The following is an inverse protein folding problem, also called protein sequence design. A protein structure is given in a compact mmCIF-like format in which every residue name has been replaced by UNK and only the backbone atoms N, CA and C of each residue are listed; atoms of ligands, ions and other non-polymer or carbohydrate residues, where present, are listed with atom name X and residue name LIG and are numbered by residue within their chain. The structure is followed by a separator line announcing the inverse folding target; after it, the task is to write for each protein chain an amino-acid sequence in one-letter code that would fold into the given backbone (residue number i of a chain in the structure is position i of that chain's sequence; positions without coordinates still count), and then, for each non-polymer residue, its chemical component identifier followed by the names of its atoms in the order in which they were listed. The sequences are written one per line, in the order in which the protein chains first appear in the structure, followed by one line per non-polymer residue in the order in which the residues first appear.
data_IF_657259405141
#
_entry.id   IF_657259405141
#
_cell.length_a   1.000
_cell.length_b   1.000
_cell.length_c   1.000
_cell.angle_alpha   90.00
_cell.angle_beta   90.00
_cell.angle_gamma   90.00
#
_symmetry.space_group_name_H-M   'P 1'
#
loop_
_entity.id
_entity.type
_entity.pdbx_description
1 polymer ?
#
# COMPACT_ATOMS: atom_id res chain seq x y z
N UNK A 1 -1.48 -54.68 11.45
CA UNK A 1 -2.12 -53.85 12.42
C UNK A 1 -0.82 -52.13 12.15
N UNK A 2 -0.52 -51.76 11.09
CA UNK A 2 0.00 -50.60 10.97
C UNK A 2 -0.61 -49.28 10.29
N UNK A 3 -0.71 -48.35 11.39
CA UNK A 3 -1.52 -46.93 10.75
C UNK A 3 -0.61 -46.15 10.05
N UNK A 4 -0.85 -45.59 8.57
CA UNK A 4 -0.41 -44.43 7.95
C UNK A 4 -0.99 -43.02 8.78
N UNK A 5 -0.09 -42.74 8.80
CA UNK A 5 -0.43 -41.14 9.47
C UNK A 5 -0.43 -40.65 7.80
N UNK A 6 -1.56 -40.02 7.34
CA UNK A 6 -1.36 -39.17 6.41
C UNK A 6 -1.05 -37.50 7.00
N UNK A 7 0.28 -37.09 6.66
CA UNK A 7 0.39 -35.39 6.69
C UNK A 7 -0.68 -34.65 5.60
N UNK A 8 -1.30 -34.14 5.94
CA UNK A 8 -1.88 -33.30 5.46
C UNK A 8 -1.38 -32.00 4.96
N UNK A 9 -0.93 -32.30 3.50
CA UNK A 9 0.06 -30.68 3.40
C UNK A 9 -1.31 -29.58 3.01
N UNK A 10 -1.22 -28.87 4.41
CA UNK A 10 -1.62 -27.54 3.87
C UNK A 10 -1.33 -26.56 2.79
N UNK A 11 -2.36 -27.00 2.13
CA UNK A 11 -2.87 -25.94 1.19
C UNK A 11 -3.00 -24.36 1.20
N UNK A 12 -2.05 -23.54 1.00
CA UNK A 12 -2.44 -22.15 1.47
C UNK A 12 -3.54 -21.27 1.33
N UNK A 13 -4.07 -20.94 1.89
CA UNK A 13 -5.51 -20.15 1.43
C UNK A 13 -5.34 -19.21 0.66
N UNK A 14 -5.58 -18.76 -0.13
CA UNK A 14 -5.87 -17.98 -1.32
C UNK A 14 -5.99 -16.47 -0.32
N UNK A 15 -5.39 -15.28 -1.12
CA UNK A 15 -5.42 -14.10 -0.56
C UNK A 15 -6.68 -13.46 -0.48
N UNK A 16 -7.88 -13.97 -0.88
CA UNK A 16 -8.98 -13.54 -1.03
C UNK A 16 -9.95 -14.03 0.49
N UNK A 17 -9.21 -14.99 1.07
CA UNK A 17 -10.11 -15.84 2.38
C UNK A 17 -8.89 -15.41 3.54
N UNK A 18 -7.49 -15.11 3.23
CA UNK A 18 -7.32 -14.59 4.75
C UNK A 18 -7.46 -12.59 5.32
N UNK A 19 -8.26 -12.23 3.95
CA UNK A 19 -8.71 -11.30 3.87
C UNK A 19 -9.89 -10.95 4.69
N UNK A 20 -10.68 -12.05 5.04
CA UNK A 20 -11.67 -12.08 5.32
C UNK A 20 -12.28 -12.22 6.95
N UNK A 21 -11.17 -12.56 7.61
CA UNK A 21 -11.16 -12.93 8.98
C UNK A 21 -10.52 -11.40 10.16
N UNK A 22 -10.30 -10.45 9.50
CA UNK A 22 -10.22 -9.04 10.39
C UNK A 22 -11.45 -7.66 9.94
N UNK A 23 -12.27 -7.77 9.60
CA UNK A 23 -13.58 -7.68 9.85
C UNK A 23 -13.49 -6.68 11.39
N UNK A 24 -12.34 -6.32 11.64
CA UNK A 24 -13.25 -5.07 12.72
C UNK A 24 -13.83 -3.90 12.23
N UNK A 25 -15.02 -3.90 12.56
CA UNK A 25 -16.19 -2.79 12.30
C UNK A 25 -14.88 -1.46 12.49
N UNK A 26 -15.01 -1.14 11.23
CA UNK A 26 -14.18 0.20 11.05
C UNK A 26 -14.74 1.18 11.83
N UNK A 27 -14.17 1.97 13.30
CA UNK A 27 -14.45 2.86 13.97
C UNK A 27 -14.39 3.82 13.01
N UNK A 28 -15.79 4.63 12.93
CA UNK A 28 -16.31 5.69 12.17
C UNK A 28 -15.37 7.06 12.60
N UNK A 29 -14.87 7.41 13.75
CA UNK A 29 -13.99 8.23 13.97
C UNK A 29 -12.62 8.11 13.79
N UNK A 30 -12.53 6.76 13.11
CA UNK A 30 -11.11 6.58 12.59
C UNK A 30 -10.66 7.33 11.32
N UNK A 31 -9.65 8.93 11.79
CA UNK A 31 -9.04 9.50 10.47
C UNK A 31 -7.95 8.74 9.67
N UNK A 32 -7.70 8.31 8.80
CA UNK A 32 -6.90 7.96 7.78
C UNK A 32 -6.00 9.00 7.21
N UNK A 33 -4.93 8.91 6.21
CA UNK A 33 -3.87 9.59 5.71
C UNK A 33 -3.61 8.65 4.48
N UNK A 34 -3.74 8.87 3.53
CA UNK A 34 -3.12 8.29 2.13
C UNK A 34 -1.39 8.86 2.17
N UNK A 35 -0.85 7.84 2.44
CA UNK A 35 0.05 8.19 1.90
C UNK A 35 1.05 7.52 0.24
N UNK A 36 1.54 8.45 -0.40
CA UNK A 36 2.08 7.92 -1.91
C UNK A 36 3.27 9.15 -2.46
N UNK A 37 3.59 8.81 -3.30
CA UNK A 37 5.00 9.28 -4.00
C UNK A 37 4.03 10.25 -5.10
N UNK A 38 4.13 11.41 -4.90
CA UNK A 38 3.53 12.57 -6.05
C UNK A 38 4.49 13.93 -5.32
N UNK A 39 4.09 14.34 -7.33
CA UNK A 39 4.86 15.66 -7.15
C UNK A 39 3.90 16.52 -7.79
N UNK A 40 4.04 17.61 -7.82
CA UNK A 40 3.43 18.85 -8.78
C UNK A 40 2.62 18.66 -9.93
N UNK A 41 2.92 17.19 -10.55
CA UNK A 41 2.10 16.76 -11.47
C UNK A 41 1.05 15.31 -11.55
N UNK A 42 1.28 15.59 -10.11
CA UNK A 42 0.42 14.27 -9.90
C UNK A 42 0.50 13.18 -8.61
N UNK A 43 -0.26 12.24 -8.68
CA UNK A 43 0.19 11.01 -7.64
C UNK A 43 0.74 9.73 -8.64
N UNK A 44 1.47 8.71 -7.70
CA UNK A 44 2.29 7.52 -8.34
C UNK A 44 1.05 6.48 -7.47
N UNK A 45 0.39 5.60 -8.00
CA UNK A 45 -0.01 4.30 -8.19
C UNK A 45 1.00 2.85 -8.69
N UNK A 46 0.50 1.65 -7.77
CA UNK A 46 1.20 0.76 -7.94
C UNK A 46 0.31 0.26 -8.61
N UNK A 47 0.36 -1.00 -9.57
CA UNK A 47 -0.58 -2.50 -9.91
C UNK A 47 0.63 -3.41 -10.41
N UNK A 48 0.12 -4.73 -10.07
CA UNK A 48 0.95 -5.84 -10.63
C UNK A 48 0.39 -6.31 -11.58
N UNK A 49 0.93 -6.82 -12.68
CA UNK A 49 0.19 -7.10 -14.06
C UNK A 49 1.15 -8.30 -14.80
N UNK A 50 0.64 -8.81 -15.86
CA UNK A 50 0.84 -9.65 -16.40
C UNK A 50 2.31 -9.42 -17.20
N UNK A 51 3.34 -10.37 -17.65
CA UNK A 51 4.11 -9.56 -18.58
C UNK A 51 3.76 -8.87 -19.78
N UNK A 52 2.59 -9.63 -20.55
CA UNK A 52 2.12 -8.97 -21.67
C UNK A 52 1.58 -7.53 -21.35
N UNK A 53 0.41 -7.73 -20.13
CA UNK A 53 0.02 -5.95 -19.89
C UNK A 53 1.21 -5.23 -20.01
N UNK A 54 2.05 -4.87 -19.15
CA UNK A 54 3.09 -4.49 -18.53
C UNK A 54 4.16 -4.52 -19.73
N UNK A 55 4.52 -4.95 -20.95
CA UNK A 55 5.18 -4.77 -22.03
C UNK A 55 4.71 -3.91 -22.68
N UNK A 56 2.95 -3.96 -22.80
CA UNK A 56 2.37 -3.05 -23.79
C UNK A 56 2.31 -1.71 -23.13
N UNK A 57 1.94 -2.02 -21.49
CA UNK A 57 1.85 -0.52 -20.77
C UNK A 57 3.16 0.55 -21.28
N UNK A 58 4.45 0.07 -20.86
CA UNK A 58 5.21 0.34 -20.89
C UNK A 58 5.73 1.03 -22.51
N UNK A 59 5.95 0.11 -23.46
CA UNK A 59 6.01 0.50 -24.75
C UNK A 59 4.94 1.83 -25.30
N UNK A 60 4.33 1.81 -24.53
CA UNK A 60 2.91 2.06 -25.57
C UNK A 60 2.67 3.62 -24.50
N UNK A 61 3.22 3.52 -23.08
CA UNK A 61 2.40 4.56 -22.51
C UNK A 61 1.18 4.79 -22.28
N UNK A 62 0.60 3.77 -21.87
CA UNK A 62 -0.72 3.62 -21.93
C UNK A 62 -0.97 1.92 -22.12
N UNK A 63 -2.19 1.64 -20.74
CA UNK A 63 -3.40 0.35 -20.76
C UNK A 63 -4.27 0.62 -21.87
N UNK A 64 -4.55 1.76 -22.57
CA UNK A 64 -5.33 1.90 -23.53
C UNK A 64 -5.29 1.05 -24.62
N UNK A 65 -6.44 -0.08 -25.16
CA UNK A 65 -6.33 -0.48 -25.88
C UNK A 65 -5.48 -2.08 -26.07
N UNK A 66 -4.60 -2.42 -24.59
CA UNK A 66 -3.86 -3.61 -24.16
C UNK A 66 -5.52 -4.84 -24.63
N UNK A 67 -5.38 -5.27 -25.41
CA UNK A 67 -5.91 -6.60 -25.47
C UNK A 67 -6.33 -7.82 -24.41
N UNK A 68 -5.36 -7.82 -23.59
CA UNK A 68 -5.37 -8.29 -22.35
C UNK A 68 -5.45 -7.98 -21.06
N UNK A 69 -5.81 -6.32 -21.32
CA UNK A 69 -6.09 -5.77 -20.22
C UNK A 69 -7.46 -5.86 -20.18
N UNK A 70 -7.86 -6.49 -19.13
CA UNK A 70 -9.59 -6.81 -19.25
C UNK A 70 -10.14 -5.27 -18.00
N UNK A 71 -10.98 -4.65 -18.72
CA UNK A 71 -11.27 -2.93 -17.81
C UNK A 71 -13.10 -3.61 -17.79
N UNK A 72 -13.46 -4.93 -17.31
CA UNK A 72 -14.30 -5.40 -17.06
C UNK A 72 -14.44 -6.11 -15.72
N UNK A 73 -13.49 -6.26 -15.54
CA UNK A 73 -13.44 -6.77 -13.93
C UNK A 73 -12.93 -5.91 -13.39
N UNK A 74 -13.16 -5.88 -11.70
CA UNK A 74 -12.36 -4.51 -11.01
C UNK A 74 -10.97 -4.46 -10.96
N UNK A 75 -10.21 -4.22 -11.06
CA UNK A 75 -8.90 -3.34 -11.30
C UNK A 75 -8.29 -2.67 -10.10
N UNK A 76 -7.56 -3.04 -9.36
CA UNK A 76 -6.92 -2.84 -7.83
C UNK A 76 -5.40 -1.70 -8.41
N UNK A 77 -5.43 -0.60 -7.66
CA UNK A 77 -4.58 0.27 -7.22
C UNK A 77 -4.16 0.66 -6.08
N UNK A 78 -2.44 0.50 -6.05
CA UNK A 78 -2.34 0.86 -4.66
C UNK A 78 -1.49 2.19 -4.62
N UNK A 79 -1.56 3.32 -3.71
CA UNK A 79 -0.24 4.13 -3.55
C UNK A 79 0.64 3.19 -2.59
N UNK A 80 0.32 2.84 -2.13
CA UNK A 80 1.65 2.12 -1.14
C UNK A 80 2.55 0.88 -1.63
N UNK A 81 3.70 1.15 -2.07
CA UNK A 81 4.63 0.05 -2.80
C UNK A 81 4.63 -1.17 -1.82
N UNK A 82 4.86 -1.15 -0.47
CA UNK A 82 4.73 -2.07 0.10
C UNK A 82 3.44 -3.03 0.47
N UNK A 83 2.54 -2.57 0.18
CA UNK A 83 0.96 -3.68 -0.66
C UNK A 83 1.09 -4.13 -1.78
N UNK A 84 1.80 -3.48 -2.50
CA UNK A 84 2.06 -3.66 -3.94
C UNK A 84 3.48 -5.21 -3.96
N UNK A 85 3.67 -5.03 -3.29
CA UNK A 85 4.87 -5.80 -3.05
C UNK A 85 4.16 -7.27 -2.06
N UNK A 86 3.78 -7.00 -0.99
CA UNK A 86 2.57 -8.36 -0.62
C UNK A 86 1.78 -9.10 -1.21
N UNK A 87 0.86 -8.22 -2.28
CA UNK A 87 -0.38 -8.73 -2.76
C UNK A 87 0.44 -9.77 -4.11
N UNK A 88 1.60 -8.88 -4.88
CA UNK A 88 1.98 -9.82 -5.82
C UNK A 88 3.19 -10.78 -5.43
N UNK A 89 3.82 -10.81 -4.51
CA UNK A 89 4.83 -11.68 -3.66
C UNK A 89 6.20 -11.04 -4.48
N UNK A 90 6.86 -9.73 -4.32
CA UNK A 90 7.68 -9.20 -4.86
C UNK A 90 7.49 -8.92 -6.74
N UNK A 91 6.04 -9.42 -7.50
CA UNK A 91 6.64 -9.79 -8.42
C UNK A 91 6.43 -11.35 -9.06
N UNK A 92 6.57 -12.24 -8.42
CA UNK A 92 6.76 -13.42 -8.29
C UNK A 92 5.63 -14.45 -8.75
N UNK A 93 4.13 -14.28 -8.49
CA UNK A 93 2.95 -14.22 -8.25
C UNK A 93 2.19 -14.44 -9.81
N UNK A 94 1.88 -15.43 -9.81
CA UNK A 94 1.06 -16.02 -11.10
C UNK A 94 0.42 -15.42 -11.91
N UNK A 95 0.63 -14.22 -12.68
CA UNK A 95 -0.70 -13.03 -13.38
C UNK A 95 -0.42 -11.87 -12.85
N UNK A 96 0.57 -11.65 -12.00
CA UNK A 96 0.87 -10.76 -11.20
C UNK A 96 3.00 -10.05 -11.33
N UNK A 97 3.20 -10.36 -12.49
CA UNK A 97 4.66 -10.69 -12.75
C UNK A 97 5.49 -9.62 -13.25
N UNK A 98 5.10 -8.46 -13.15
CA UNK A 98 5.61 -7.09 -13.15
C UNK A 98 4.58 -6.04 -12.48
N UNK A 99 5.75 -5.03 -11.03
CA UNK A 99 4.82 -3.98 -10.74
C UNK A 99 5.10 -2.57 -11.56
N UNK A 100 4.41 -1.82 -12.16
CA UNK A 100 4.13 -0.69 -12.39
C UNK A 100 3.75 0.34 -12.18
N UNK A 101 4.35 1.33 -11.78
CA UNK A 101 4.23 2.76 -11.26
C UNK A 101 3.70 3.74 -12.33
N UNK A 102 2.29 3.95 -11.93
CA UNK A 102 1.87 4.62 -13.05
C UNK A 102 1.24 6.32 -12.09
N UNK A 103 1.54 6.97 -12.88
CA UNK A 103 1.50 8.62 -12.45
C UNK A 103 -0.38 9.20 -12.98
N UNK A 104 -1.07 9.27 -12.06
CA UNK A 104 -2.46 10.15 -12.67
C UNK A 104 -2.46 11.77 -12.06
N UNK A 105 -2.36 12.11 -12.45
CA UNK A 105 -3.08 13.95 -12.32
C UNK A 105 -3.66 14.04 -11.19
N UNK A 106 -3.50 14.88 -10.35
CA UNK A 106 -4.43 14.84 -8.77
C UNK A 106 -5.30 15.01 -9.61
N UNK A 107 -6.34 15.84 -10.65
CA UNK A 107 -7.74 16.23 -10.58
C UNK A 107 -8.01 14.94 -10.90
N UNK A 108 -7.88 13.70 -11.53
CA UNK A 108 -8.02 12.51 -12.51
C UNK A 108 -8.40 12.09 -11.07
N UNK A 109 -7.16 11.68 -10.28
CA UNK A 109 -7.11 10.99 -9.11
C UNK A 109 -8.47 11.15 -7.99
N UNK A 110 -8.53 12.06 -7.57
CA UNK A 110 -9.71 12.83 -7.07
C UNK A 110 -10.92 12.66 -7.63
N UNK A 111 -11.09 12.37 -8.83
CA UNK A 111 -12.42 12.48 -9.61
C UNK A 111 -12.63 10.93 -9.91
N UNK A 112 -11.39 9.86 -9.16
CA UNK A 112 -11.91 8.66 -9.30
C UNK A 112 -12.45 8.64 -7.66
N UNK A 113 -11.51 8.92 -7.07
CA UNK A 113 -11.92 8.60 -5.32
C UNK A 113 -13.46 9.29 -5.01
N UNK A 114 -13.77 10.25 -6.06
CA UNK A 114 -15.22 11.04 -6.14
C UNK A 114 -16.57 9.69 -6.45
N UNK A 115 -16.27 9.05 -7.11
CA UNK A 115 -16.93 8.29 -7.71
C UNK A 115 -16.76 6.57 -7.20
N UNK A 116 -15.74 6.54 -6.14
CA UNK A 116 -15.55 5.08 -5.38
C UNK A 116 -16.62 5.54 -4.32
N UNK A 117 -17.21 4.16 -4.12
CA UNK A 117 -17.81 4.06 -2.61
C UNK A 117 -17.63 3.55 -1.52
N UNK A 118 -17.40 3.71 -0.49
CA UNK A 118 -16.46 3.30 0.74
C UNK A 118 -17.09 2.18 0.92
N UNK A 119 -16.35 0.78 1.24
CA UNK A 119 -17.21 -0.13 2.20
C UNK A 119 -16.30 -1.06 2.39
N UNK A 120 -16.99 -2.24 3.69
CA UNK A 120 -16.81 -3.67 3.70
C UNK A 120 -17.48 -4.51 3.42
N UNK A 121 -18.80 -4.28 1.85
CA UNK A 121 -19.71 -4.68 1.49
C UNK A 121 -19.80 -4.41 0.15
N UNK A 122 -20.22 -5.28 -0.60
CA UNK A 122 -20.08 -5.17 -2.18
C UNK A 122 -20.05 -3.51 -2.88
N UNK A 123 -19.19 -2.98 -3.47
CA UNK A 123 -18.71 -1.68 -3.97
C UNK A 123 -19.73 -1.59 -5.33
N UNK A 124 -20.12 -0.67 -5.11
CA UNK A 124 -20.87 0.66 -6.33
C UNK A 124 -20.04 -0.10 -7.86
N UNK A 125 -21.20 0.02 -8.36
CA UNK A 125 -20.95 -0.25 -9.75
C UNK A 125 -19.64 0.91 -10.55
N UNK A 126 -19.16 1.88 -10.07
CA UNK A 126 -18.19 2.42 -10.59
C UNK A 126 -16.47 2.61 -10.11
N UNK A 127 -16.45 2.35 -8.71
CA UNK A 127 -15.40 1.37 -8.11
C UNK A 127 -15.62 1.99 -6.49
N UNK A 128 -14.66 1.38 -6.13
CA UNK A 128 -14.24 1.22 -4.59
C UNK A 128 -13.10 1.40 -3.86
N UNK A 129 -13.38 2.49 -2.63
CA UNK A 129 -12.12 2.51 -1.49
C UNK A 129 -12.53 1.22 -0.20
N UNK A 130 -10.86 1.06 -0.06
CA UNK A 130 -10.62 0.35 0.82
C UNK A 130 -9.61 0.68 1.85
N UNK A 131 -9.87 0.57 3.41
CA UNK A 131 -8.54 1.37 3.55
C UNK A 131 -7.87 -0.46 4.80
N UNK A 132 -7.28 -0.45 3.97
CA UNK A 132 -6.64 -2.40 5.08
C UNK A 132 -5.20 -2.04 5.66
N UNK A 133 -4.92 -2.95 6.79
CA UNK A 133 -3.59 -2.84 7.43
C UNK A 133 -2.67 -2.39 6.64
N UNK A 134 -1.86 -1.73 6.79
CA UNK A 134 -0.17 -1.37 5.96
C UNK A 134 0.60 -2.44 6.50
N UNK A 135 1.64 -2.47 5.37
CA UNK A 135 2.37 -3.46 5.39
C UNK A 135 3.85 -2.68 6.04
N UNK A 136 4.52 -3.42 6.69
CA UNK A 136 6.01 -3.20 6.61
C UNK A 136 6.69 -3.37 5.69
N UNK A 137 7.60 -2.10 4.99
CA UNK A 137 8.12 -2.45 3.88
C UNK A 137 9.23 -2.50 4.48
N UNK A 138 10.20 -2.73 5.51
CA UNK A 138 11.32 -3.00 5.87
C UNK A 138 11.82 -4.11 6.24
N UNK A 139 10.57 -5.21 6.22
CA UNK A 139 11.17 -6.24 6.72
C UNK A 139 9.84 -7.53 6.13
N UNK A 140 11.10 -8.39 5.83
CA UNK A 140 9.83 -9.62 5.19
C UNK A 140 8.93 -10.13 6.17
N UNK A 141 8.42 -11.32 5.61
CA UNK A 141 8.17 -12.35 6.79
C UNK A 141 8.65 -12.67 7.99
N UNK A 142 8.07 -12.37 9.22
CA UNK A 142 9.59 -13.01 9.99
C UNK A 142 9.34 -14.39 10.38
N UNK A 143 8.02 -14.57 10.49
CA UNK A 143 7.58 -16.07 10.81
C UNK A 143 7.62 -17.31 9.43
N UNK A 144 9.09 -17.08 8.80
CA UNK A 144 8.69 -17.94 7.34
C UNK A 144 10.31 -17.92 6.65
N UNK A 145 10.44 -18.55 6.34
CA UNK A 145 12.21 -18.50 5.69
C UNK A 145 12.40 -17.25 4.64
N UNK A 146 13.27 -16.83 4.23
CA UNK A 146 13.83 -16.06 3.93
C UNK A 146 13.28 -15.91 2.01
N UNK A 147 12.11 -14.94 1.90
CA UNK A 147 11.96 -14.51 0.41
C UNK A 147 10.50 -14.38 0.47
N UNK A 148 9.53 -14.12 1.57
CA UNK A 148 8.04 -14.25 1.52
C UNK A 148 7.81 -12.88 1.97
N UNK A 149 6.44 -12.64 1.12
CA UNK A 149 6.65 -11.14 1.02
C UNK A 149 5.99 -10.77 2.44
N UNK A 150 6.29 -9.23 2.62
CA UNK A 150 6.03 -8.45 3.62
C UNK A 150 4.78 -8.52 4.07
N UNK A 151 4.37 -9.60 5.22
CA UNK A 151 3.33 -9.97 5.79
C UNK A 151 2.71 -9.04 7.57
N UNK A 152 3.62 -8.83 7.82
CA UNK A 152 3.78 -7.86 8.96
C UNK A 152 3.17 -6.60 8.91
N UNK A 153 1.57 -6.63 9.34
CA UNK A 153 0.91 -5.65 9.44
C UNK A 153 1.18 -4.56 10.65
N UNK A 154 1.50 -3.39 10.18
CA UNK A 154 1.66 -2.29 11.01
C UNK A 154 0.00 -0.97 11.56
N UNK A 155 0.49 -0.71 12.38
CA UNK A 155 -0.74 0.28 13.21
C UNK A 155 -1.59 0.69 12.33
N UNK A 156 -0.61 1.75 11.19
CA UNK A 156 -1.22 2.69 10.07
C UNK A 156 -2.35 1.68 9.09
N UNK A 157 -3.05 2.41 7.90
CA UNK A 157 -3.89 1.78 7.33
C UNK A 157 -3.33 2.52 6.03
N UNK A 158 -3.40 2.00 5.15
CA UNK A 158 -3.21 2.36 3.28
C UNK A 158 -4.69 1.97 2.62
N UNK A 159 -4.94 3.01 1.71
CA UNK A 159 -5.93 3.26 0.66
C UNK A 159 -5.29 1.93 -0.51
N UNK A 160 -6.38 1.37 -0.43
CA UNK A 160 -7.12 0.52 -1.90
C UNK A 160 -8.18 1.35 -2.47
N UNK A 161 -7.83 1.23 -3.60
CA UNK A 161 -8.57 1.76 -4.63
C UNK A 161 -8.89 0.67 -5.80
N UNK A 162 -10.17 0.52 -6.20
CA UNK A 162 -10.69 -0.56 -6.99
C UNK A 162 -11.39 0.20 -8.01
N UNK A 163 -11.04 0.36 -9.03
CA UNK A 163 -11.37 0.64 -10.44
C UNK A 163 -12.54 -0.19 -11.17
N UNK A 164 -13.89 -0.10 -11.49
CA UNK A 164 -14.88 -0.63 -11.95
C UNK A 164 -14.78 -0.28 -13.07
N UNK A 165 -15.72 -1.19 -14.22
CA UNK A 165 -15.96 -1.12 -15.39
C UNK A 165 -15.89 0.06 -15.65
N UNK A 166 -17.04 0.71 -15.03
CA UNK A 166 -17.48 2.42 -15.83
C UNK A 166 -16.05 3.36 -15.21
N UNK A 167 -15.07 3.45 -14.76
CA UNK A 167 -13.93 3.95 -14.41
C UNK A 167 -13.00 3.67 -15.39
N UNK A 168 -13.00 2.41 -15.85
CA UNK A 168 -11.58 1.86 -16.39
C UNK A 168 -11.45 2.75 -17.61
N UNK A 169 -12.04 2.98 -18.46
CA UNK A 169 -11.84 3.91 -19.83
C UNK A 169 -11.25 5.21 -19.17
N UNK A 170 -11.92 6.04 -18.16
CA UNK A 170 -11.12 6.96 -17.53
C UNK A 170 -10.20 7.16 -17.07
N UNK A 171 -9.74 5.80 -15.93
CA UNK A 171 -8.50 5.49 -15.17
C UNK A 171 -7.60 5.50 -16.25
N UNK A 172 -7.83 4.53 -17.44
CA UNK A 172 -6.28 4.67 -18.80
C UNK A 172 -6.12 5.69 -19.87
N UNK A 173 -7.61 6.17 -19.76
CA UNK A 173 -6.84 7.93 -19.82
C UNK A 173 -6.22 8.67 -19.09
N UNK A 174 -6.39 8.66 -18.50
CA UNK A 174 -6.01 9.82 -17.19
C UNK A 174 -3.89 9.22 -16.71
N UNK A 175 -3.66 7.94 -17.22
CA UNK A 175 -2.22 8.09 -16.87
C UNK A 175 -1.69 8.72 -17.47
N UNK A 176 -0.71 9.48 -16.71
CA UNK A 176 0.24 10.50 -17.33
C UNK A 176 2.20 9.94 -17.72
N UNK A 177 2.02 8.49 -17.19
CA UNK A 177 3.34 8.04 -16.95
C UNK A 177 3.43 6.75 -16.36
N UNK A 178 4.34 6.29 -17.39
CA UNK A 178 4.28 4.74 -16.51
C UNK A 178 5.92 3.99 -16.80
N UNK A 179 6.28 3.88 -15.21
CA UNK A 179 7.07 3.27 -15.01
C UNK A 179 7.37 1.87 -14.50
N UNK A 180 8.44 0.83 -15.39
CA UNK A 180 8.17 -0.26 -14.98
C UNK A 180 9.34 -0.21 -13.53
N UNK A 181 8.78 -0.95 -12.49
CA UNK A 181 9.68 -1.23 -11.31
C UNK A 181 9.48 -2.50 -11.03
N UNK A 182 9.42 -3.50 -11.41
CA UNK A 182 9.70 -4.72 -11.36
C UNK A 182 11.23 -5.12 -10.81
N UNK A 183 12.31 -4.40 -11.10
CA UNK A 183 13.59 -4.72 -10.92
C UNK A 183 13.79 -4.10 -9.22
N UNK A 184 13.07 -2.84 -8.67
CA UNK A 184 12.94 -2.51 -7.51
C UNK A 184 12.36 -3.72 -6.80
N UNK A 185 11.51 -4.49 -7.44
CA UNK A 185 11.02 -5.30 -6.64
C UNK A 185 11.41 -6.66 -5.94
N UNK A 186 12.11 -7.09 -7.09
CA UNK A 186 12.82 -8.24 -6.57
C UNK A 186 14.36 -7.43 -5.79
N UNK A 187 14.97 -6.50 -6.13
CA UNK A 187 16.23 -6.17 -5.19
C UNK A 187 15.44 -5.89 -3.99
N UNK A 188 14.57 -5.69 -3.14
CA UNK A 188 13.61 -5.17 -1.82
C UNK A 188 13.46 -6.86 -1.55
N UNK A 189 12.86 -7.87 -2.25
CA UNK A 189 13.06 -9.40 -2.26
C UNK A 189 14.60 -9.97 -1.47
N UNK A 190 15.77 -9.58 -2.52
CA UNK A 190 16.92 -9.59 -2.45
C UNK A 190 17.13 -8.99 -0.65
N UNK A 191 16.92 -8.19 -0.54
CA UNK A 191 17.40 -6.83 0.58
C UNK A 191 16.74 -7.62 1.62
N UNK A 192 15.50 -8.18 1.67
CA UNK A 192 14.93 -9.14 3.28
C UNK A 192 15.06 -10.31 3.29
N UNK A 193 15.55 -10.65 2.47
CA UNK A 193 16.10 -12.36 2.40
C UNK A 193 17.89 -12.07 2.89
N UNK A 194 18.31 -11.67 2.54
CA UNK A 194 19.83 -11.49 3.12
C UNK A 194 19.34 -11.22 4.15
N UNK A 195 18.61 -10.05 4.61
CA UNK A 195 19.09 -9.52 5.81
C UNK A 195 18.09 -10.73 7.29
N UNK A 196 17.47 -11.83 6.78
CA UNK A 196 16.96 -13.29 7.41
C UNK A 196 17.94 -14.05 7.49
N UNK A 197 18.93 -14.22 6.64
CA UNK A 197 20.11 -15.00 6.71
C UNK A 197 20.98 -14.73 7.85
N UNK A 198 21.54 -13.54 8.12
CA UNK A 198 22.12 -12.98 8.90
C UNK A 198 21.81 -13.38 10.06
N UNK A 199 22.48 -14.09 11.06
CA UNK A 199 22.16 -14.61 12.63
C UNK A 199 22.19 -13.27 13.50
N UNK A 200 22.34 -12.03 13.14
CA UNK A 200 22.26 -11.14 14.19
C UNK A 200 21.39 -10.13 13.79
N UNK A 201 20.32 -10.14 12.86
CA UNK A 201 19.92 -9.37 12.87
C UNK A 201 18.17 -9.81 13.04
N UNK A 202 17.56 -10.50 14.06
CA UNK A 202 16.22 -10.97 14.43
C UNK A 202 16.04 -9.98 15.30
N UNK A 203 16.89 -9.22 15.80
CA UNK A 203 16.97 -8.31 16.84
C UNK A 203 17.31 -6.93 15.84
N UNK A 204 17.23 -6.31 14.71
CA UNK A 204 17.56 -4.88 14.59
C UNK A 204 16.20 -3.85 14.76
N UNK A 205 16.68 -3.06 16.11
CA UNK A 205 15.72 -2.08 15.88
C UNK A 205 15.49 -1.29 14.66
N UNK A 206 13.96 -1.18 14.50
CA UNK A 206 13.45 -0.50 13.03
C UNK A 206 14.18 0.15 12.11
N UNK A 207 14.85 1.13 13.03
CA UNK A 207 15.76 2.02 12.19
C UNK A 207 17.15 1.42 11.42
N UNK A 208 17.84 0.38 12.16
CA UNK A 208 18.54 -0.79 11.32
C UNK A 208 18.34 -1.23 10.29
N UNK A 209 17.36 -1.78 10.41
CA UNK A 209 16.61 -2.71 9.62
C UNK A 209 16.22 -1.71 8.30
N UNK A 210 15.71 -0.29 8.05
CA UNK A 210 15.73 0.54 7.29
C UNK A 210 17.24 0.84 6.99
N UNK A 211 17.91 1.03 7.65
CA UNK A 211 19.46 1.93 7.26
C UNK A 211 20.16 0.55 6.11
N UNK A 212 19.82 -1.09 6.38
CA UNK A 212 20.14 -2.04 5.83
C UNK A 212 19.78 -2.18 4.53
N UNK A 213 18.07 -1.90 4.46
CA UNK A 213 17.69 -2.16 3.35
C UNK A 213 17.91 -1.17 2.22
N UNK A 214 18.27 0.52 2.56
CA UNK A 214 18.51 1.56 2.07
C UNK A 214 20.32 1.11 1.29
N UNK A 215 20.86 0.80 2.34
CA UNK A 215 22.71 0.42 2.26
C UNK A 215 22.51 -0.64 1.02
N UNK A 216 21.80 -1.77 1.22
CA UNK A 216 21.47 -2.81 0.51
C UNK A 216 20.95 -2.40 -1.36
N UNK A 217 20.45 -1.78 -1.25
CA UNK A 217 19.59 -1.12 -2.49
C UNK A 217 20.69 0.13 -3.01
N UNK A 218 21.43 0.72 -2.49
CA UNK A 218 22.32 1.96 -2.99
C UNK A 218 23.71 0.73 -3.51
N UNK A 219 23.95 0.18 -3.32
CA UNK A 219 24.80 -0.41 -4.03
C UNK A 219 24.80 -1.50 -4.95
N UNK A 220 23.16 -1.17 -5.63
CA UNK A 220 22.79 -2.39 -6.88
C UNK A 220 23.11 -1.39 -7.95
N UNK A 221 23.99 -1.76 -8.69
CA UNK A 221 23.74 -1.08 -10.37
C UNK A 221 22.69 -0.89 -10.73
N UNK A 222 22.49 -0.07 -11.40
CA UNK A 222 21.22 0.76 -12.08
C UNK A 222 20.31 1.21 -10.63
N UNK A 223 20.22 2.15 -9.72
CA UNK A 223 19.40 2.39 -8.73
C UNK A 223 18.22 3.03 -9.43
N UNK A 224 17.20 2.11 -9.02
CA UNK A 224 15.41 3.11 -9.80
C UNK A 224 15.47 3.27 -8.13
N UNK A 225 15.15 4.93 -8.36
CA UNK A 225 15.03 5.88 -6.39
C UNK A 225 13.93 4.66 -6.35
N UNK A 226 14.34 4.95 -4.90
CA UNK A 226 12.92 4.36 -3.72
C UNK A 226 11.47 4.94 -3.69
N UNK A 227 10.46 4.75 -3.97
CA UNK A 227 9.15 5.60 -3.94
C UNK A 227 9.60 6.39 -2.41
N UNK A 228 9.08 7.67 -3.21
CA UNK A 228 9.22 8.85 -1.71
C UNK A 228 7.55 8.77 -1.29
N UNK A 229 7.45 8.00 -0.94
CA UNK A 229 5.80 7.42 -0.17
C UNK A 229 5.44 8.85 1.24
N UNK A 230 5.07 9.75 0.72
CA UNK A 230 4.95 10.39 1.45
C UNK A 230 3.27 11.00 1.74
N UNK A 231 3.04 12.37 3.30
CA UNK A 231 1.43 12.37 3.30
C UNK A 231 0.92 13.10 2.17
N UNK A 232 -0.50 12.52 1.58
CA UNK A 232 -0.94 12.82 0.79
C UNK A 232 -2.49 13.75 0.98
N UNK A 233 -2.75 14.57 0.89
CA UNK A 233 -3.89 15.70 0.73
C UNK A 233 -4.67 16.31 -0.40
N UNK A 234 -5.64 15.75 -0.59
CA UNK A 234 -6.58 16.47 -1.57
C UNK A 234 -7.18 17.96 -1.36
N UNK A 235 -7.31 18.31 -0.38
CA UNK A 235 -8.24 19.20 0.51
C UNK A 235 -8.17 20.64 -0.61
N UNK A 236 -7.79 20.75 -1.78
CA UNK A 236 -7.46 22.01 -2.87
C UNK A 236 -8.88 21.04 -3.76
N UNK A 237 -8.72 19.64 -4.02
CA UNK A 237 -9.77 19.31 -5.01
C UNK A 237 -10.95 18.45 -4.27
N UNK A 238 -11.18 17.98 -3.42
CA UNK A 238 -12.33 17.20 -3.09
C UNK A 238 -12.79 17.97 -1.80
N UNK A 239 -14.15 18.16 -1.74
CA UNK A 239 -14.94 19.22 -0.41
C UNK A 239 -15.13 18.48 0.76
N UNK A 240 -14.95 19.46 1.31
CA UNK A 240 -14.85 18.59 3.03
C UNK A 240 -16.23 17.79 3.44
N UNK A 241 -16.87 17.30 3.12
CA UNK A 241 -18.02 16.60 2.62
C UNK A 241 -17.17 15.11 2.40
N UNK A 242 -16.41 15.32 0.45
CA UNK A 242 -16.15 14.13 0.00
C UNK A 242 -14.48 13.73 1.14
N UNK A 243 -13.82 14.51 2.19
CA UNK A 243 -12.89 14.55 2.55
C UNK A 243 -13.76 13.62 3.67
N UNK A 244 -14.34 14.47 4.48
CA UNK A 244 -14.75 13.55 5.55
C UNK A 244 -15.47 11.76 5.17
N UNK A 245 -15.83 11.62 4.15
CA UNK A 245 -16.77 10.32 3.32
C UNK A 245 -15.89 9.66 3.52
N UNK A 246 -14.29 10.33 3.27
CA UNK A 246 -13.40 9.40 2.68
C UNK A 246 -11.96 8.82 4.18
N UNK A 247 -12.89 9.69 5.19
CA UNK A 247 -12.41 9.52 6.58
C UNK A 247 -11.31 9.96 6.59
N UNK A 248 -10.52 10.80 5.47
CA UNK A 248 -9.42 11.52 5.69
C UNK A 248 -9.04 13.00 6.54
N UNK A 249 -10.65 13.59 6.61
CA UNK A 249 -10.66 14.16 8.34
C UNK A 249 -12.12 14.06 9.14
N UNK A 250 -11.56 14.47 10.45
CA UNK A 250 -12.77 13.95 11.48
C UNK A 250 -14.20 14.51 11.50
N UNK A 251 -15.40 13.71 11.88
CA UNK A 251 -16.13 14.75 12.35
C UNK A 251 -15.58 15.84 13.30
N UNK A 252 -16.83 17.29 13.40
CA UNK A 252 -16.63 18.30 13.70
C UNK A 252 -16.59 18.10 15.39
N UNK A 253 -17.25 17.25 16.08
CA UNK A 253 -16.94 16.52 17.13
C UNK A 253 -15.56 15.63 18.04
N UNK A 254 -14.71 15.06 16.42
CA UNK A 254 -13.80 14.66 16.96
C UNK A 254 -12.69 16.01 16.97
N UNK A 255 -12.76 16.67 15.87
CA UNK A 255 -11.71 18.08 15.76
C UNK A 255 -11.54 18.59 17.35
N UNK A 256 -12.71 18.66 18.06
CA UNK A 256 -13.23 19.43 19.57
C UNK A 256 -12.18 18.96 20.17
N UNK A 257 -12.53 17.19 20.89
CA UNK A 257 -11.92 16.31 21.64
C UNK A 257 -10.53 16.70 21.50
N UNK A 258 -9.83 16.69 20.40
CA UNK A 258 -8.38 16.43 19.92
C UNK A 258 -7.81 17.95 20.28
N UNK A 259 -8.57 19.26 20.09
CA UNK A 259 -7.87 20.62 20.17
C UNK A 259 -7.79 20.39 21.87
N UNK A 260 -9.36 19.92 22.88
CA UNK A 260 -9.19 19.98 24.19
C UNK A 260 -7.95 19.32 24.97
N UNK A 261 -7.96 18.15 24.18
CA UNK A 261 -6.86 16.96 24.46
C UNK A 261 -5.42 17.68 24.53
N UNK A 262 -5.16 18.34 23.93
CA UNK A 262 -4.22 19.26 23.02
C UNK A 262 -3.82 20.65 24.05
N UNK A 263 -4.60 21.24 24.91
CA UNK A 263 -5.35 22.16 25.78
C UNK A 263 -4.65 21.95 27.20
N UNK A 264 -5.36 20.14 27.64
CA UNK A 264 -5.86 19.65 28.52
C UNK A 264 -4.00 19.33 29.09
N UNK A 265 -2.75 19.18 28.69
CA UNK A 265 -1.27 19.12 29.06
C UNK A 265 -1.01 20.61 30.39
N UNK A 266 -0.76 20.41 31.37
CA UNK A 266 -0.16 21.39 32.24
C UNK A 266 0.91 20.68 32.28
N UNK A 267 2.29 21.82 32.52
CA UNK A 267 3.41 21.70 32.36
C UNK A 267 3.54 20.81 33.82
N UNK A 268 4.70 20.18 34.11
CA UNK A 268 4.96 18.74 35.07
C UNK A 268 6.41 20.19 35.40
N UNK A 269 6.00 20.35 36.52
CA UNK A 269 6.46 21.21 37.51
C UNK A 269 8.01 20.26 37.47
N UNK A 270 9.03 20.38 37.59
CA UNK A 270 10.55 19.93 38.14
C UNK A 270 10.42 20.51 39.54
N UNK A 271 10.23 20.17 40.94
CA UNK A 271 10.53 20.29 41.64
C UNK A 271 12.41 20.12 41.59
N UNK A 272 12.82 21.42 41.69
CA UNK A 272 14.54 21.34 42.09
C UNK A 272 14.58 20.78 43.86
N UNK A 273 15.23 19.54 43.99
CA UNK A 273 15.59 20.00 45.46
C UNK A 273 17.08 19.58 45.08
N UNK A 274 17.80 21.07 45.91
CA UNK A 274 19.14 21.15 46.15
C UNK A 274 19.70 20.44 47.31
N UNK A 275 20.98 19.96 47.11
CA UNK A 275 21.52 19.78 47.94
C UNK A 275 22.11 20.76 49.08
N UNK A 276 22.19 20.42 50.22
CA UNK A 276 23.07 20.71 51.22
C UNK A 276 22.32 20.85 52.81
#
# INVERSE_FOLDING_TARGET
MERQQQIHVHRGVPPEEENRQHDEEQDPNTIYAIFADHDENGIWVYQALTKKIADFAVARQTLRGCKEFNGTRMTWIEPSFAWVLYRSGYARKRGQERVLKLQISHEAFCSILERCSIGTGGGGTSGRVQWDPERDFWEGNPDEKPGKEPRKMVYRRSIQIGIGKELSQFYTKAILRIEDVTELAHKVQEAHATMMTSKTTTALQNDAKRAFVLDFLAQQRNYLAMPNERRYMPSHLLSEGELRRLQLVGTEDIVRHHEEKKEAKPGKNRKQKILH
#
